data_IF_765797701163
#
_entry.id   IF_765797701163
#
_cell.length_a   1.000
_cell.length_b   1.000
_cell.length_c   1.000
_cell.angle_alpha   90.00
_cell.angle_beta   90.00
_cell.angle_gamma   90.00
#
_symmetry.space_group_name_H-M   'P 1'
#
loop_
_entity.id
_entity.type
_entity.pdbx_description
1 polymer ?
#
# COMPACT_ATOMS: atom_id res chain seq x y z
N UNK A 1 15.56 43.75 29.32
CA UNK A 1 14.16 43.10 28.95
C UNK A 1 14.10 42.19 28.46
N UNK A 2 14.00 40.94 28.88
CA UNK A 2 14.16 39.65 28.94
C UNK A 2 12.49 39.10 28.14
N UNK A 3 12.45 38.67 27.12
CA UNK A 3 11.37 38.05 26.54
C UNK A 3 11.84 36.19 27.13
N UNK A 4 10.39 36.05 27.69
CA UNK A 4 10.38 34.23 28.15
C UNK A 4 9.69 33.83 27.00
N UNK A 5 10.44 32.64 26.33
CA UNK A 5 10.11 31.77 25.72
C UNK A 5 8.73 30.67 26.28
N UNK A 6 7.61 30.65 25.86
CA UNK A 6 6.54 29.67 26.14
C UNK A 6 6.78 28.15 25.53
N UNK A 7 6.98 26.91 26.14
CA UNK A 7 7.02 26.11 25.58
C UNK A 7 5.73 25.10 25.07
N UNK A 8 5.34 24.99 23.91
CA UNK A 8 4.30 24.70 23.11
C UNK A 8 4.23 23.39 23.49
N UNK A 9 3.36 22.46 24.50
CA UNK A 9 3.46 21.04 24.93
C UNK A 9 2.20 20.28 23.74
N UNK A 10 3.04 19.82 22.72
CA UNK A 10 2.37 18.59 21.91
C UNK A 10 2.19 17.23 22.50
N UNK A 11 0.96 17.11 22.78
CA UNK A 11 0.16 15.98 23.58
C UNK A 11 0.49 14.83 22.35
N UNK A 12 1.25 13.92 22.38
CA UNK A 12 1.40 12.67 21.43
C UNK A 12 -0.21 11.39 22.25
N UNK A 13 -1.09 11.73 21.76
CA UNK A 13 -1.84 10.61 21.91
C UNK A 13 -1.45 8.76 21.57
N UNK A 14 -0.09 8.12 22.14
CA UNK A 14 -0.46 7.24 21.97
C UNK A 14 -1.43 5.96 22.59
N UNK A 15 -1.76 5.26 21.32
CA UNK A 15 -2.54 4.25 21.68
C UNK A 15 -2.06 2.61 22.03
N UNK A 16 -1.79 2.25 23.23
CA UNK A 16 -0.95 1.23 23.43
C UNK A 16 -2.06 0.27 23.92
N UNK A 17 -2.25 -1.17 23.45
CA UNK A 17 -2.42 -2.06 23.57
C UNK A 17 -2.13 -2.82 24.98
N UNK A 18 -2.59 -2.46 26.07
CA UNK A 18 -1.61 -3.03 26.97
C UNK A 18 -2.52 -4.69 27.57
N UNK A 19 -1.69 -5.61 28.02
CA UNK A 19 -2.15 -7.01 28.65
C UNK A 19 -2.60 -7.16 30.11
N UNK A 20 -3.88 -7.46 30.19
CA UNK A 20 -3.82 -7.53 31.65
C UNK A 20 -3.66 -8.60 32.39
N UNK A 21 -3.15 -7.70 34.00
CA UNK A 21 -2.26 -8.26 34.79
C UNK A 21 -3.09 -8.10 35.80
N UNK A 22 -3.62 -9.17 36.53
CA UNK A 22 -4.27 -9.20 37.53
C UNK A 22 -3.65 -9.22 39.22
N UNK A 23 -3.71 -8.03 39.68
CA UNK A 23 -3.60 -7.89 40.72
C UNK A 23 -4.38 -8.12 42.04
N UNK A 24 -4.51 -9.11 43.27
CA UNK A 24 -5.04 -9.06 44.18
C UNK A 24 -4.47 -7.63 45.05
N UNK A 25 -5.88 -7.52 45.68
CA UNK A 25 -5.71 -6.23 46.26
C UNK A 25 -6.45 -6.78 47.94
N UNK A 26 -5.99 -7.09 49.20
CA UNK A 26 -7.03 -7.49 50.25
C UNK A 26 -7.41 -6.48 51.09
N UNK A 27 -8.46 -6.43 51.63
CA UNK A 27 -9.38 -5.64 52.21
C UNK A 27 -8.97 -4.88 52.95
N UNK A 28 -9.45 -3.73 52.98
CA UNK A 28 -8.89 -2.32 53.96
C UNK A 28 -10.26 -1.31 53.51
N UNK A 29 -11.65 -1.01 54.38
CA UNK A 29 -12.07 0.16 54.35
C UNK A 29 -11.71 1.03 54.20
N UNK A 30 -12.20 1.91 53.18
CA UNK A 30 -12.17 3.44 53.10
C UNK A 30 -13.51 3.71 52.30
N UNK A 31 -14.65 3.85 52.63
CA UNK A 31 -16.07 4.86 52.06
C UNK A 31 -15.31 6.08 51.32
N UNK A 32 -15.26 5.69 50.32
CA UNK A 32 -15.28 7.49 49.28
C UNK A 32 -16.28 7.27 48.57
N UNK A 33 -17.31 7.81 48.25
CA UNK A 33 -18.34 7.89 47.22
C UNK A 33 -17.91 9.14 45.96
N UNK A 34 -17.55 8.10 44.67
CA UNK A 34 -17.76 9.14 43.30
C UNK A 34 -15.92 8.71 42.79
N UNK A 35 -16.42 7.90 42.50
CA UNK A 35 -15.36 7.10 40.95
C UNK A 35 -16.31 6.41 40.43
N UNK A 36 -17.26 6.95 39.78
CA UNK A 36 -18.04 6.33 38.67
C UNK A 36 -17.09 5.86 37.24
N UNK A 37 -16.90 4.58 37.49
CA UNK A 37 -16.33 4.07 36.37
C UNK A 37 -16.40 4.54 35.19
N UNK A 38 -16.23 5.20 34.32
CA UNK A 38 -16.42 5.33 32.51
C UNK A 38 -16.88 3.97 32.81
N UNK A 39 -18.12 4.29 31.78
CA UNK A 39 -19.07 3.16 31.11
C UNK A 39 -17.86 2.26 30.45
N UNK A 40 -18.14 1.38 30.40
CA UNK A 40 -17.38 0.43 29.56
C UNK A 40 -18.28 0.46 27.96
N UNK A 41 -17.67 1.03 26.87
CA UNK A 41 -18.49 1.55 25.91
C UNK A 41 -19.31 0.36 25.46
N UNK A 42 -20.71 0.45 25.76
CA UNK A 42 -21.66 -0.32 25.40
C UNK A 42 -21.93 -0.96 23.66
N UNK A 43 -21.52 -1.95 23.45
CA UNK A 43 -21.36 -2.49 22.11
C UNK A 43 -22.42 -1.70 21.10
N UNK A 44 -21.55 -0.79 20.34
CA UNK A 44 -22.48 -0.34 19.29
C UNK A 44 -23.86 -0.95 18.87
N UNK A 45 -25.05 -0.13 19.54
CA UNK A 45 -26.39 -1.08 18.96
C UNK A 45 -26.86 -0.44 17.41
N UNK A 46 -26.83 -1.39 16.65
CA UNK A 46 -26.97 -0.99 15.32
C UNK A 46 -28.51 -1.72 15.21
N UNK A 47 -29.44 -0.76 14.65
CA UNK A 47 -30.84 -0.83 14.47
C UNK A 47 -31.12 -1.93 13.16
N UNK A 48 -31.78 -2.89 13.27
CA UNK A 48 -31.98 -3.79 11.86
C UNK A 48 -33.40 -3.17 11.17
N UNK A 49 -32.63 -2.75 9.59
CA UNK A 49 -33.56 -2.13 8.88
C UNK A 49 -33.38 -2.70 7.15
N UNK A 50 -35.54 -2.89 7.02
CA UNK A 50 -35.41 -3.56 5.82
C UNK A 50 -36.16 -3.00 4.49
N UNK A 51 -36.47 -1.58 5.05
CA UNK A 51 -37.38 -0.90 3.86
C UNK A 51 -36.48 0.64 3.71
N UNK A 52 -36.93 0.91 2.65
CA UNK A 52 -36.49 2.39 2.50
C UNK A 52 -36.86 3.93 3.37
N UNK A 53 -38.28 3.58 3.93
CA UNK A 53 -38.32 4.92 4.86
C UNK A 53 -38.24 4.57 6.42
N UNK A 54 -37.65 2.99 6.63
CA UNK A 54 -37.17 2.53 7.92
C UNK A 54 -35.51 3.38 8.13
N UNK A 55 -34.82 2.77 6.76
CA UNK A 55 -33.53 3.54 6.72
C UNK A 55 -33.56 4.69 7.18
N UNK A 56 -34.01 5.68 6.47
CA UNK A 56 -34.05 6.73 5.82
C UNK A 56 -34.62 7.58 7.36
N UNK A 57 -35.58 7.08 8.20
CA UNK A 57 -36.00 7.50 8.97
C UNK A 57 -35.04 7.51 10.74
N UNK A 58 -34.59 6.13 10.54
CA UNK A 58 -33.05 6.10 11.38
C UNK A 58 -31.91 6.77 10.84
N UNK A 59 -31.35 7.13 9.79
CA UNK A 59 -30.26 7.79 9.23
C UNK A 59 -30.63 9.30 9.74
N UNK A 60 -31.81 9.63 9.48
CA UNK A 60 -32.15 11.18 9.87
C UNK A 60 -32.01 11.15 11.28
N UNK A 61 -32.03 10.10 12.14
CA UNK A 61 -32.59 10.35 13.60
C UNK A 61 -31.19 10.39 14.32
N UNK A 62 -29.95 9.78 13.40
CA UNK A 62 -28.85 10.04 13.82
C UNK A 62 -28.32 7.66 14.07
N UNK A 63 -29.10 7.67 14.09
CA UNK A 63 -29.12 5.81 14.11
C UNK A 63 -28.26 4.89 13.89
N UNK A 64 -26.91 4.27 14.03
CA UNK A 64 -26.46 3.26 13.46
C UNK A 64 -27.52 1.81 12.77
N UNK A 65 -27.10 1.66 12.01
CA UNK A 65 -28.27 0.79 10.81
C UNK A 65 -27.43 -0.46 10.25
N UNK A 66 -28.08 -1.37 10.38
CA UNK A 66 -27.63 -2.89 9.63
C UNK A 66 -28.95 -3.56 9.23
N UNK A 67 -28.73 -3.54 8.01
CA UNK A 67 -29.33 -3.59 6.76
C UNK A 67 -29.69 -5.50 6.53
N UNK A 68 -31.19 -5.72 7.04
CA UNK A 68 -31.75 -7.34 6.71
C UNK A 68 -31.90 -7.83 5.49
N UNK A 69 -31.93 -6.20 4.18
CA UNK A 69 -32.93 -7.05 3.41
C UNK A 69 -31.77 -6.04 2.08
N UNK A 70 -32.16 -6.35 0.98
CA UNK A 70 -31.89 -5.49 -0.23
C UNK A 70 -32.92 -4.15 -0.33
N UNK A 71 -32.20 -3.01 -0.35
CA UNK A 71 -33.13 -1.86 0.00
C UNK A 71 -32.53 -0.90 -1.37
N UNK A 72 -34.19 -0.73 -2.52
CA UNK A 72 -34.19 0.08 -2.99
C UNK A 72 -34.11 1.47 -2.67
N UNK A 73 -33.48 2.55 -3.42
CA UNK A 73 -34.08 4.20 -2.58
C UNK A 73 -34.06 5.01 -4.01
N UNK A 74 -34.88 6.20 -3.90
CA UNK A 74 -34.73 7.04 -5.10
C UNK A 74 -34.35 8.27 -4.95
N UNK A 75 -34.42 8.29 -3.34
CA UNK A 75 -33.42 10.07 -3.14
C UNK A 75 -32.49 9.79 -2.02
N UNK A 76 -31.34 10.46 -2.62
CA UNK A 76 -30.20 10.63 -1.59
C UNK A 76 -30.88 10.23 0.16
N UNK A 77 -29.56 10.08 0.70
CA UNK A 77 -29.02 9.68 2.48
C UNK A 77 -28.68 11.05 2.81
N UNK A 78 -29.48 11.49 3.42
CA UNK A 78 -28.45 12.68 4.19
C UNK A 78 -27.83 12.16 5.71
N UNK A 79 -26.79 12.17 5.78
CA UNK A 79 -25.98 11.97 6.86
C UNK A 79 -25.59 13.16 7.58
N UNK A 80 -26.21 13.87 8.18
CA UNK A 80 -25.87 14.73 9.55
C UNK A 80 -25.40 14.24 10.97
N UNK A 81 -24.85 13.67 11.16
CA UNK A 81 -24.60 12.77 12.77
C UNK A 81 -23.84 12.01 12.23
N UNK A 82 -23.07 11.53 12.92
CA UNK A 82 -21.99 10.56 13.08
C UNK A 82 -22.83 8.87 13.45
N UNK A 83 -23.09 8.00 12.38
CA UNK A 83 -23.54 6.58 12.21
C UNK A 83 -22.50 5.63 12.00
N UNK A 84 -22.99 3.94 11.91
CA UNK A 84 -22.55 3.32 11.27
C UNK A 84 -23.39 2.68 10.40
N UNK A 85 -23.31 2.37 8.69
CA UNK A 85 -24.03 1.72 8.39
C UNK A 85 -23.49 0.03 8.23
N UNK A 86 -23.64 -1.17 8.43
CA UNK A 86 -23.16 -2.14 8.15
C UNK A 86 -24.14 -2.77 6.87
N UNK A 87 -23.80 -3.22 5.96
CA UNK A 87 -24.79 -3.62 4.93
C UNK A 87 -24.51 -5.02 5.16
N UNK A 88 -23.79 -5.49 5.59
CA UNK A 88 -24.54 -7.41 6.18
C UNK A 88 -24.57 -7.62 4.63
N UNK A 89 -24.28 -7.70 3.76
CA UNK A 89 -24.08 -8.90 2.54
C UNK A 89 -25.50 -8.04 1.69
N UNK A 90 -26.04 -7.34 2.14
CA UNK A 90 -27.28 -6.61 1.18
C UNK A 90 -26.84 -5.55 0.50
N UNK A 91 -27.03 -5.43 -0.49
CA UNK A 91 -27.52 -4.24 -1.59
C UNK A 91 -28.61 -3.09 -1.51
N UNK A 92 -28.11 -1.78 -1.43
CA UNK A 92 -28.27 -0.41 -1.36
C UNK A 92 -28.10 -0.08 -2.77
N UNK A 93 -29.29 0.34 -3.21
CA UNK A 93 -29.37 0.70 -4.29
C UNK A 93 -29.90 1.93 -4.81
N UNK A 94 -29.06 2.64 -5.35
CA UNK A 94 -30.25 4.07 -5.36
C UNK A 94 -31.00 4.15 -7.42
N UNK A 95 -31.98 4.05 -7.14
CA UNK A 95 -32.62 4.34 -8.08
C UNK A 95 -33.19 5.56 -8.99
N UNK A 96 -33.10 6.85 -8.31
CA UNK A 96 -33.13 7.80 -8.94
C UNK A 96 -31.93 8.71 -9.26
N UNK A 97 -32.07 9.82 -9.81
CA UNK A 97 -31.03 10.57 -10.27
C UNK A 97 -30.03 11.54 -9.06
N UNK A 98 -29.42 10.86 -8.15
CA UNK A 98 -28.60 11.62 -7.48
C UNK A 98 -27.56 10.89 -6.62
N UNK A 99 -26.79 11.47 -5.82
CA UNK A 99 -26.06 10.94 -4.88
C UNK A 99 -26.60 9.56 -3.88
N UNK A 100 -25.72 8.48 -3.62
CA UNK A 100 -26.37 7.40 -2.55
C UNK A 100 -26.44 8.04 -1.43
N UNK A 101 -25.35 9.00 -0.83
CA UNK A 101 -24.98 9.60 0.10
C UNK A 101 -24.42 11.28 -0.22
N UNK A 102 -25.38 12.21 1.14
CA UNK A 102 -24.55 13.12 1.25
C UNK A 102 -24.29 13.19 2.58
N UNK A 103 -22.76 13.50 2.94
CA UNK A 103 -22.27 13.74 4.38
C UNK A 103 -21.62 14.79 4.51
N UNK A 104 -22.23 15.25 5.86
CA UNK A 104 -21.66 16.74 5.84
C UNK A 104 -22.47 16.96 7.22
N UNK A 105 -22.03 18.41 7.74
CA UNK A 105 -22.34 19.06 9.30
C UNK A 105 -21.34 18.23 10.40
N UNK A 106 -20.01 17.96 10.13
CA UNK A 106 -19.06 17.23 10.62
C UNK A 106 -19.41 15.70 10.76
N UNK A 107 -20.27 15.41 10.32
CA UNK A 107 -21.10 13.81 10.82
C UNK A 107 -19.83 12.88 10.20
N UNK A 108 -19.66 11.24 10.43
CA UNK A 108 -18.89 10.76 10.51
C UNK A 108 -20.12 9.50 9.81
N UNK A 109 -20.07 9.00 8.08
CA UNK A 109 -20.23 7.98 7.66
C UNK A 109 -19.19 6.40 8.14
N UNK A 110 -20.06 5.74 8.47
CA UNK A 110 -18.71 4.56 8.41
C UNK A 110 -19.58 3.10 7.74
N UNK A 111 -18.88 3.13 7.16
CA UNK A 111 -19.60 2.02 5.87
C UNK A 111 -18.67 0.64 7.01
N UNK A 112 -19.55 -0.06 6.77
CA UNK A 112 -18.89 -2.17 7.18
C UNK A 112 -19.77 -2.98 6.24
N UNK A 113 -19.18 -4.21 6.04
CA UNK A 113 -20.24 -5.41 6.37
C UNK A 113 -19.88 -6.54 6.92
N UNK A 114 -20.80 -6.51 7.42
CA UNK A 114 -20.38 -7.97 8.96
C UNK A 114 -20.93 -9.05 8.23
N UNK A 115 -21.36 -9.38 6.59
CA UNK A 115 -21.74 -10.43 6.38
C UNK A 115 -19.82 -11.64 6.23
N UNK A 116 -20.11 -13.14 6.18
CA UNK A 116 -19.34 -13.69 6.10
C UNK A 116 -18.83 -13.59 4.46
N UNK A 117 -19.54 -13.51 3.67
CA UNK A 117 -19.29 -12.82 1.68
C UNK A 117 -18.64 -12.13 1.53
N UNK A 118 -18.58 -10.83 2.34
CA UNK A 118 -18.32 -9.60 2.67
C UNK A 118 -18.91 -9.39 1.02
N UNK A 119 -20.05 -9.01 0.47
CA UNK A 119 -21.07 -9.35 -0.73
C UNK A 119 -21.94 -7.83 -0.98
N UNK A 120 -22.08 -7.44 0.37
CA UNK A 120 -22.57 -5.77 0.87
C UNK A 120 -22.44 -4.63 -0.38
N UNK A 121 -23.30 -4.17 -0.52
CA UNK A 121 -23.23 -3.31 -1.63
C UNK A 121 -23.98 -2.00 -1.73
N UNK A 122 -23.51 -0.64 -1.94
CA UNK A 122 -23.61 0.26 -2.63
C UNK A 122 -23.43 0.71 -4.09
N UNK A 123 -25.26 1.11 -4.66
CA UNK A 123 -24.86 0.63 -6.36
C UNK A 123 -26.01 2.31 -6.85
N UNK A 124 -25.97 1.99 -8.06
CA UNK A 124 -26.82 3.58 -8.81
C UNK A 124 -26.58 4.64 -8.42
N UNK A 125 -25.57 5.43 -8.16
CA UNK A 125 -25.53 6.57 -7.69
C UNK A 125 -25.38 7.37 -9.12
N UNK A 126 -26.26 8.27 -9.22
CA UNK A 126 -26.13 8.97 -10.59
C UNK A 126 -26.28 10.49 -10.52
N UNK A 127 -25.65 10.89 -10.27
CA UNK A 127 -24.75 12.17 -10.17
C UNK A 127 -24.36 13.83 -10.70
N UNK A 128 -24.08 14.69 -10.41
CA UNK A 128 -23.07 15.58 -11.03
C UNK A 128 -21.53 14.95 -10.48
N UNK A 129 -21.84 14.87 -9.25
CA UNK A 129 -21.13 14.21 -8.29
C UNK A 129 -21.15 13.70 -7.78
N UNK A 130 -19.78 12.50 -6.91
CA UNK A 130 -19.77 11.92 -5.64
C UNK A 130 -21.15 10.49 -5.86
N UNK A 131 -20.79 9.68 -7.03
CA UNK A 131 -22.17 8.81 -7.01
C UNK A 131 -22.65 7.69 -5.79
N UNK A 132 -21.61 7.14 -5.65
CA UNK A 132 -21.48 6.44 -4.25
C UNK A 132 -21.71 7.65 -3.04
N UNK A 133 -21.10 8.49 -2.80
CA UNK A 133 -21.22 9.27 -1.52
C UNK A 133 -20.17 10.68 -2.03
N UNK A 134 -21.21 11.64 -1.61
CA UNK A 134 -20.60 12.79 -1.69
C UNK A 134 -20.20 13.35 -0.24
N UNK A 135 -19.10 14.14 0.06
CA UNK A 135 -18.77 14.51 1.08
C UNK A 135 -18.30 15.57 1.47
N UNK A 136 -19.29 16.61 2.20
CA UNK A 136 -18.60 17.94 2.65
C UNK A 136 -19.58 18.71 1.77
N UNK A 137 -19.48 19.88 2.19
CA UNK A 137 -19.97 20.95 1.32
C UNK A 137 -19.46 22.56 1.68
N UNK A 138 -20.31 23.39 0.99
CA UNK A 138 -19.50 24.55 1.52
C UNK A 138 -19.23 25.37 2.55
N UNK A 139 -20.06 25.02 3.73
CA UNK A 139 -20.33 25.45 5.07
C UNK A 139 -19.97 24.72 6.11
N UNK A 140 -19.36 23.21 5.42
CA UNK A 140 -19.52 22.44 6.65
C UNK A 140 -18.38 21.27 5.75
N UNK A 141 -17.59 20.12 6.63
CA UNK A 141 -16.73 19.04 6.74
C UNK A 141 -17.74 17.79 6.80
N UNK A 142 -17.49 16.26 5.76
CA UNK A 142 -17.68 15.05 6.07
C UNK A 142 -17.05 14.60 6.09
N UNK A 143 -16.89 13.33 6.57
CA UNK A 143 -16.17 12.65 6.76
C UNK A 143 -16.77 10.45 6.58
N UNK A 144 -15.76 10.09 5.70
CA UNK A 144 -16.54 8.72 5.44
C UNK A 144 -15.44 7.71 5.73
N UNK A 145 -15.35 6.75 6.65
CA UNK A 145 -14.87 5.75 6.58
C UNK A 145 -15.58 4.21 5.91
N UNK A 146 -14.91 3.65 5.18
CA UNK A 146 -15.07 2.11 4.87
C UNK A 146 -14.04 1.25 5.07
N UNK A 147 -14.40 0.44 5.65
CA UNK A 147 -13.84 -1.19 6.58
C UNK A 147 -14.08 -1.96 6.06
N UNK A 148 -15.12 -2.07 5.03
CA UNK A 148 -15.47 -3.16 4.24
C UNK A 148 -16.81 -2.07 3.47
N UNK A 149 -17.59 -3.56 2.39
CA UNK A 149 -18.68 -3.39 1.31
C UNK A 149 -17.89 -2.95 0.51
N UNK A 150 -18.56 -2.67 -0.71
CA UNK A 150 -18.31 -2.35 -2.23
C UNK A 150 -19.03 -1.06 -2.38
N UNK A 151 -18.87 -0.06 -2.97
CA UNK A 151 -19.50 0.87 -4.17
C UNK A 151 -19.12 0.53 -5.47
N UNK A 152 -20.25 0.13 -6.02
CA UNK A 152 -20.05 -0.41 -7.36
C UNK A 152 -21.07 0.59 -8.44
N UNK A 153 -20.51 0.45 -9.64
CA UNK A 153 -21.79 0.77 -10.72
C UNK A 153 -22.27 1.91 -10.40
N UNK A 154 -21.60 3.01 -10.16
CA UNK A 154 -21.89 4.80 -9.45
C UNK A 154 -21.20 5.14 -10.67
N UNK A 155 -22.33 6.14 -11.53
CA UNK A 155 -22.34 7.12 -12.75
C UNK A 155 -22.58 8.53 -12.71
N UNK A 156 -21.00 9.46 -12.74
CA UNK A 156 -21.76 10.82 -13.05
C UNK A 156 -20.54 11.74 -13.63
N UNK A 157 -21.80 13.14 -14.16
CA UNK A 157 -21.09 13.45 -15.24
C UNK A 157 -19.61 14.03 -14.68
N UNK A 158 -19.33 14.25 -13.74
CA UNK A 158 -18.66 15.19 -13.51
C UNK A 158 -17.35 14.62 -12.69
N UNK A 159 -17.32 14.69 -11.23
CA UNK A 159 -16.95 14.17 -9.93
C UNK A 159 -16.87 12.73 -9.42
N UNK A 160 -15.80 12.08 -9.02
CA UNK A 160 -15.95 11.24 -8.21
C UNK A 160 -16.72 9.85 -8.51
N UNK A 161 -16.50 8.73 -9.10
CA UNK A 161 -18.23 8.25 -9.23
C UNK A 161 -18.56 7.27 -8.28
N UNK A 162 -17.20 6.66 -7.84
CA UNK A 162 -17.54 6.32 -6.42
C UNK A 162 -17.38 6.94 -5.07
N UNK A 163 -16.71 7.77 -4.87
CA UNK A 163 -16.87 8.85 -3.33
C UNK A 163 -16.22 9.98 -4.40
N UNK A 164 -16.69 11.34 -3.70
CA UNK A 164 -16.10 12.82 -3.77
C UNK A 164 -15.42 13.62 -2.63
N UNK A 165 -14.75 13.54 -2.15
CA UNK A 165 -14.01 14.45 -0.98
C UNK A 165 -14.53 15.67 -1.40
N UNK A 166 -15.42 16.82 -1.04
CA UNK A 166 -15.21 18.11 -1.34
C UNK A 166 -14.62 18.95 -0.10
N UNK A 167 -15.08 18.56 1.08
CA UNK A 167 -14.20 19.46 1.92
C UNK A 167 -14.63 17.97 3.07
N UNK A 168 -13.45 17.65 3.78
CA UNK A 168 -13.35 16.48 4.63
C UNK A 168 -12.58 15.69 4.27
N UNK A 169 -12.63 14.50 5.12
CA UNK A 169 -11.78 13.18 4.86
C UNK A 169 -12.88 11.68 4.25
N UNK A 170 -11.68 10.92 3.76
CA UNK A 170 -12.46 9.80 3.77
C UNK A 170 -11.39 8.85 4.12
N UNK A 171 -11.64 7.59 4.66
CA UNK A 171 -10.57 6.97 4.93
C UNK A 171 -11.26 5.67 5.05
N UNK A 172 -10.17 4.50 3.82
CA UNK A 172 -10.39 3.31 3.49
C UNK A 172 -9.38 2.27 4.17
N UNK A 173 -10.15 1.33 4.71
CA UNK A 173 -9.24 -0.38 5.18
C UNK A 173 -10.04 -1.34 4.62
N UNK A 174 -9.30 -2.84 5.25
CA UNK A 174 -10.25 -3.41 5.89
C UNK A 174 -10.75 -4.14 4.42
N UNK A 175 -11.68 -4.55 4.19
CA UNK A 175 -12.40 -5.45 2.42
C UNK A 175 -12.78 -4.41 1.93
N UNK A 176 -13.20 -3.05 2.11
CA UNK A 176 -13.81 -1.55 1.47
C UNK A 176 -13.05 -1.89 0.13
N UNK A 177 -13.75 -1.95 -0.85
CA UNK A 177 -13.41 -1.79 -2.47
C UNK A 177 -14.58 -0.21 -2.76
N UNK A 178 -14.34 -0.35 -4.14
CA UNK A 178 -14.34 0.87 -5.17
C UNK A 178 -14.58 0.63 -6.53
N UNK A 179 -15.55 -0.29 -7.34
CA UNK A 179 -15.59 -0.57 -8.28
C UNK A 179 -16.36 -0.40 -9.61
N UNK A 180 -15.86 -0.55 -10.68
CA UNK A 180 -17.05 -0.66 -11.72
C UNK A 180 -17.61 1.14 -12.01
N UNK A 181 -17.07 2.25 -11.43
CA UNK A 181 -17.28 3.56 -11.13
C UNK A 181 -16.78 4.35 -12.13
N UNK A 182 -17.93 5.32 -12.61
CA UNK A 182 -17.66 6.19 -14.03
C UNK A 182 -17.38 7.69 -13.79
N UNK A 183 -17.00 8.29 -14.37
CA UNK A 183 -16.87 9.96 -14.35
C UNK A 183 -16.19 11.04 -15.39
N UNK A 184 -16.46 11.86 -15.10
CA UNK A 184 -15.89 12.97 -16.56
C UNK A 184 -14.40 12.57 -15.27
N UNK A 185 -13.76 12.77 -14.19
CA UNK A 185 -12.80 12.83 -13.39
C UNK A 185 -12.98 11.53 -12.46
N UNK A 186 -11.71 11.55 -11.98
CA UNK A 186 -11.75 10.67 -10.72
C UNK A 186 -13.04 9.36 -10.67
N UNK A 187 -12.31 8.48 -11.59
CA UNK A 187 -13.71 7.28 -11.55
C UNK A 187 -14.36 6.79 -10.26
N UNK A 188 -13.08 6.16 -9.42
CA UNK A 188 -13.43 6.12 -8.22
C UNK A 188 -13.50 7.05 -7.32
N UNK A 189 -12.41 8.02 -7.07
CA UNK A 189 -12.47 9.17 -6.01
C UNK A 189 -11.83 9.99 -6.50
N UNK A 190 -12.63 11.37 -6.20
CA UNK A 190 -11.93 12.65 -6.35
C UNK A 190 -11.74 13.35 -5.03
N UNK A 191 -10.60 13.94 -4.49
CA UNK A 191 -10.17 14.59 -3.64
C UNK A 191 -10.25 16.25 -3.95
N UNK A 192 -10.85 17.10 -3.49
CA UNK A 192 -10.98 18.49 -3.92
C UNK A 192 -10.94 18.79 -2.70
N UNK A 193 -10.03 20.08 -2.87
CA UNK A 193 -9.64 21.35 -2.01
C UNK A 193 -8.54 21.19 -1.05
N UNK A 194 -7.54 21.84 -0.85
CA UNK A 194 -6.05 21.57 0.09
C UNK A 194 -6.35 21.14 1.47
N UNK A 195 -7.89 21.42 2.33
CA UNK A 195 -7.67 20.60 3.42
C UNK A 195 -8.49 19.25 3.57
N UNK A 196 -8.65 19.03 2.63
CA UNK A 196 -9.43 17.51 2.50
C UNK A 196 -8.11 16.43 1.85
N UNK A 197 -8.45 15.09 2.30
CA UNK A 197 -7.79 14.19 2.91
C UNK A 197 -8.70 12.59 2.48
N UNK A 198 -7.87 11.70 1.57
CA UNK A 198 -8.44 10.45 1.44
C UNK A 198 -7.02 9.67 2.00
N UNK A 199 -7.28 8.94 2.71
CA UNK A 199 -6.31 7.64 3.62
C UNK A 199 -6.79 6.38 3.11
N UNK A 200 -5.96 5.54 2.66
CA UNK A 200 -5.55 4.11 2.14
C UNK A 200 -4.63 3.24 2.90
N UNK A 201 -5.24 2.97 4.00
CA UNK A 201 -5.04 1.79 4.32
C UNK A 201 -4.83 0.16 4.27
N UNK A 202 -5.51 0.09 3.14
CA UNK A 202 -6.26 -1.04 2.81
C UNK A 202 -7.19 -0.92 1.69
N UNK A 203 -7.80 -2.54 1.45
CA UNK A 203 -9.39 -2.42 0.64
C UNK A 203 -8.31 -2.37 -0.93
N UNK A 204 -9.38 -2.12 -1.79
CA UNK A 204 -9.37 -1.89 -3.50
C UNK A 204 -10.09 -0.77 -4.04
N UNK A 205 -9.58 -0.08 -4.86
CA UNK A 205 -10.04 0.34 -6.05
C UNK A 205 -9.75 -0.22 -7.49
N UNK A 206 -11.13 -0.22 -8.16
CA UNK A 206 -10.63 -1.07 -9.19
C UNK A 206 -11.74 -1.25 -10.65
N UNK A 207 -11.21 -1.38 -11.67
CA UNK A 207 -11.87 -1.23 -13.00
C UNK A 207 -13.08 0.05 -12.91
N UNK A 208 -12.08 1.48 -12.42
CA UNK A 208 -12.97 2.30 -12.17
C UNK A 208 -12.36 3.42 -13.78
N UNK A 209 -13.59 4.09 -14.58
CA UNK A 209 -13.08 4.86 -15.56
C UNK A 209 -13.32 6.55 -15.57
N UNK A 210 -12.74 7.10 -16.07
CA UNK A 210 -12.83 8.55 -15.84
C UNK A 210 -12.51 8.79 -17.49
N UNK A 211 -13.61 10.43 -18.11
CA UNK A 211 -13.46 10.63 -19.63
C UNK A 211 -11.62 11.45 -19.50
N UNK A 212 -11.47 11.93 -18.44
CA UNK A 212 -10.43 12.39 -18.74
C UNK A 212 -9.36 12.72 -17.20
N UNK A 213 -9.56 12.58 -16.64
CA UNK A 213 -8.35 12.25 -15.81
C UNK A 213 -8.49 11.51 -14.24
N UNK A 214 -7.51 10.82 -13.95
CA UNK A 214 -7.45 9.29 -12.90
C UNK A 214 -8.75 8.63 -12.79
N UNK A 215 -8.23 7.39 -13.65
CA UNK A 215 -9.54 6.49 -13.42
C UNK A 215 -10.25 6.45 -12.13
N UNK A 216 -8.57 5.52 -11.10
CA UNK A 216 -8.72 5.15 -9.93
C UNK A 216 -9.11 6.98 -8.87
N UNK A 217 -7.70 7.57 -8.92
CA UNK A 217 -7.99 8.34 -7.71
C UNK A 217 -7.78 9.80 -9.38
N UNK A 218 -8.38 11.07 -8.05
CA UNK A 218 -8.24 11.98 -8.54
C UNK A 218 -7.83 13.40 -7.46
N UNK A 219 -6.66 13.83 -7.48
CA UNK A 219 -6.63 15.25 -6.81
C UNK A 219 -6.70 16.36 -7.15
N UNK A 220 -7.12 17.53 -6.33
CA UNK A 220 -7.20 18.79 -7.22
C UNK A 220 -7.41 19.75 -6.30
N UNK A 221 -6.69 20.88 -6.17
CA UNK A 221 -6.68 22.11 -5.83
C UNK A 221 -5.81 21.73 -4.05
N UNK A 222 -5.03 21.17 -4.19
CA UNK A 222 -4.15 21.48 -3.49
C UNK A 222 -4.66 19.93 -2.42
N UNK A 223 -5.47 18.90 -2.98
CA UNK A 223 -5.76 17.90 -1.88
C UNK A 223 -5.00 16.68 -1.36
N UNK A 224 -4.52 15.92 -0.49
CA UNK A 224 -4.00 15.39 0.01
C UNK A 224 -4.90 13.50 0.22
N UNK A 225 -3.67 12.60 -0.25
CA UNK A 225 -3.72 11.14 -0.50
C UNK A 225 -2.69 10.81 0.18
N UNK A 226 -2.75 10.06 1.30
CA UNK A 226 -1.73 9.21 1.98
C UNK A 226 -1.95 7.80 1.28
N UNK A 227 -1.13 6.50 1.60
CA UNK A 227 -1.17 5.06 1.17
C UNK A 227 -0.56 4.38 1.54
N UNK A 228 -0.89 3.43 2.82
CA UNK A 228 0.16 2.81 3.68
C UNK A 228 -0.76 1.58 3.27
N UNK A 229 -1.62 1.28 2.49
CA UNK A 229 -1.90 -0.42 2.37
C UNK A 229 -2.81 -0.26 0.64
N UNK A 230 -3.20 -1.36 0.56
CA UNK A 230 -4.70 -1.31 -0.25
C UNK A 230 -3.95 -1.73 -1.80
N UNK A 231 -4.87 -1.55 -2.81
CA UNK A 231 -4.74 -1.67 -4.08
C UNK A 231 -5.19 -0.88 -4.74
N UNK A 232 -4.87 -0.02 -6.37
CA UNK A 232 -5.63 0.52 -7.01
C UNK A 232 -4.88 -0.11 -8.47
N UNK A 233 -5.99 -0.25 -9.02
CA UNK A 233 -5.97 -1.81 -10.14
C UNK A 233 -6.86 -1.16 -11.37
N UNK A 234 -6.52 -1.60 -12.79
CA UNK A 234 -7.05 -1.80 -13.64
C UNK A 234 -8.24 -0.22 -13.79
N UNK A 235 -7.93 0.56 -13.26
CA UNK A 235 -8.35 2.31 -13.61
C UNK A 235 -7.54 2.81 -14.16
N UNK A 236 -8.97 3.33 -15.62
CA UNK A 236 -8.18 3.84 -16.51
C UNK A 236 -8.90 5.53 -17.00
N UNK A 237 -7.88 6.34 -17.53
CA UNK A 237 -8.67 7.21 -17.83
C UNK A 237 -9.07 7.22 -19.76
N UNK A 238 -9.26 8.71 -20.31
CA UNK A 238 -9.44 8.47 -21.93
C UNK A 238 -8.51 9.12 -22.55
N UNK A 239 -7.58 9.14 -21.58
CA UNK A 239 -5.70 9.48 -22.11
C UNK A 239 -5.35 8.43 -23.17
N UNK A 240 -5.02 8.31 -23.91
CA UNK A 240 -3.61 7.26 -24.88
C UNK A 240 -3.20 6.68 -23.80
N UNK A 241 -2.22 7.44 -22.57
CA UNK A 241 -1.27 6.80 -21.78
C UNK A 241 -2.12 6.92 -20.77
N UNK A 242 -3.36 6.02 -20.45
CA UNK A 242 -4.19 6.46 -19.14
C UNK A 242 -3.86 6.41 -17.74
N UNK A 243 -4.10 7.32 -17.05
CA UNK A 243 -3.89 7.56 -15.67
C UNK A 243 -4.48 6.76 -14.36
N UNK A 244 -3.95 5.90 -13.64
CA UNK A 244 -4.80 5.33 -12.44
C UNK A 244 -4.92 6.00 -11.19
N UNK A 245 -3.99 7.13 -11.34
CA UNK A 245 -4.20 8.15 -10.59
C UNK A 245 -3.63 9.72 -11.31
N UNK A 246 -4.21 10.38 -11.08
CA UNK A 246 -4.12 12.02 -11.49
C UNK A 246 -4.08 12.91 -10.50
N UNK A 247 -2.99 14.07 -10.38
CA UNK A 247 -2.72 15.23 -9.46
C UNK A 247 -2.49 16.58 -10.32
N UNK A 248 -3.21 17.44 -9.61
CA UNK A 248 -3.53 18.90 -10.41
C UNK A 248 -3.81 19.67 -9.50
N UNK A 249 -3.22 20.54 -8.79
CA UNK A 249 -2.52 19.97 -7.69
C UNK A 249 -2.95 19.25 -7.19
N UNK A 250 -2.10 18.09 -6.29
CA UNK A 250 -2.09 17.67 -5.15
C UNK A 250 -0.70 17.08 -4.58
N UNK A 251 -0.87 16.59 -3.32
CA UNK A 251 0.10 15.84 -2.91
C UNK A 251 -0.28 14.54 -2.30
N UNK A 252 0.74 13.57 -2.77
CA UNK A 252 0.70 12.20 -2.54
C UNK A 252 1.50 11.60 -1.66
N UNK A 253 1.48 10.59 -0.43
CA UNK A 253 2.28 10.23 0.40
C UNK A 253 1.78 8.87 -0.15
N UNK A 254 3.25 7.76 -0.24
CA UNK A 254 2.92 6.34 -0.26
C UNK A 254 3.91 5.53 0.53
N UNK A 255 3.28 4.90 1.93
CA UNK A 255 4.21 4.40 2.57
C UNK A 255 3.83 2.75 2.29
N UNK A 256 2.80 2.33 1.48
CA UNK A 256 2.64 0.95 1.11
C UNK A 256 1.49 0.53 0.16
N UNK A 257 1.27 -0.15 -0.38
CA UNK A 257 0.40 -0.56 -0.94
C UNK A 257 0.96 -0.81 -2.47
N UNK A 258 -0.77 -1.05 -3.30
CA UNK A 258 -0.14 -1.42 -4.97
C UNK A 258 -0.96 -0.23 -5.90
N UNK A 259 -0.06 0.02 -6.74
CA UNK A 259 -0.73 1.02 -8.01
C UNK A 259 0.07 0.22 -9.27
N UNK A 260 -1.29 -0.31 -9.75
CA UNK A 260 -1.32 -0.81 -11.25
C UNK A 260 -1.65 0.08 -11.81
N UNK A 261 -0.49 0.93 -12.64
CA UNK A 261 -0.97 1.79 -14.23
C UNK A 261 -0.22 3.23 -14.14
N UNK A 262 -0.76 4.28 -14.74
CA UNK A 262 0.15 5.76 -14.67
C UNK A 262 -0.17 6.39 -13.58
N UNK A 263 0.90 7.03 -12.84
CA UNK A 263 0.60 8.41 -12.08
C UNK A 263 0.65 9.82 -12.79
N UNK A 264 -0.28 10.57 -12.87
CA UNK A 264 -0.07 12.03 -13.51
C UNK A 264 0.17 12.73 -13.08
N UNK A 265 1.11 13.89 -12.52
CA UNK A 265 1.14 15.07 -11.55
C UNK A 265 1.23 16.03 -12.98
N UNK A 266 0.38 17.36 -12.82
CA UNK A 266 0.30 18.21 -13.38
C UNK A 266 1.23 19.58 -13.04
N UNK A 267 2.47 19.96 -13.62
CA UNK A 267 3.00 20.88 -13.51
C UNK A 267 2.30 22.46 -13.44
N UNK A 268 1.84 23.07 -12.94
CA UNK A 268 1.94 24.73 -13.49
C UNK A 268 2.44 25.35 -14.47
N UNK A 269 4.16 25.25 -14.63
CA UNK A 269 4.71 25.44 -15.33
C UNK A 269 4.78 25.57 -16.69
N UNK A 270 4.67 23.85 -16.63
CA UNK A 270 5.02 23.45 -18.04
C UNK A 270 4.13 22.06 -18.81
N UNK A 271 3.15 21.88 -18.12
CA UNK A 271 2.03 21.20 -18.60
C UNK A 271 2.18 19.73 -17.65
N UNK A 272 1.80 18.74 -18.43
CA UNK A 272 1.51 17.32 -17.69
C UNK A 272 2.95 16.58 -17.44
N UNK A 273 3.55 16.43 -16.21
CA UNK A 273 4.70 15.76 -16.09
C UNK A 273 4.22 14.02 -15.91
N UNK A 274 4.53 13.38 -16.75
CA UNK A 274 3.55 11.49 -16.45
C UNK A 274 4.69 11.06 -16.08
N UNK A 275 4.36 9.89 -14.96
CA UNK A 275 5.37 9.19 -14.55
C UNK A 275 4.87 7.88 -14.99
N UNK A 276 5.21 7.22 -15.44
CA UNK A 276 5.08 5.87 -15.56
C UNK A 276 5.53 4.74 -14.70
N UNK A 277 4.48 4.35 -13.84
CA UNK A 277 4.28 2.47 -13.63
C UNK A 277 4.56 1.50 -14.57
N UNK A 278 5.38 0.67 -14.41
CA UNK A 278 4.99 -0.34 -15.15
C UNK A 278 4.55 -1.30 -14.47
N UNK A 279 3.39 -1.86 -15.47
CA UNK A 279 2.58 -2.76 -14.48
C UNK A 279 3.33 -3.63 -13.13
N UNK A 280 2.35 -3.40 -12.69
CA UNK A 280 2.59 -3.70 -10.66
C UNK A 280 3.92 -2.96 -10.20
N UNK A 281 3.52 -1.71 -9.96
CA UNK A 281 3.78 -0.47 -8.98
C UNK A 281 3.55 -0.97 -7.59
N UNK A 282 4.36 -2.02 -7.23
CA UNK A 282 4.63 -1.79 -5.78
C UNK A 282 5.87 -1.08 -4.63
N UNK A 283 4.96 -0.49 -4.14
CA UNK A 283 5.54 0.95 -3.55
C UNK A 283 5.81 -0.16 -1.87
N UNK A 284 7.19 -0.83 -1.89
CA UNK A 284 7.77 -1.61 -0.21
C UNK A 284 9.01 -0.73 0.17
N UNK A 285 8.20 0.01 1.57
CA UNK A 285 9.00 0.72 2.04
C UNK A 285 9.66 2.29 1.99
N UNK A 286 8.96 2.40 0.88
CA UNK A 286 9.45 4.09 0.47
C UNK A 286 8.13 4.86 0.61
N UNK A 287 8.43 6.20 0.40
CA UNK A 287 7.56 7.11 0.13
C UNK A 287 7.91 7.89 -1.30
N UNK A 288 6.68 8.05 -2.15
CA UNK A 288 6.33 8.90 -3.15
C UNK A 288 6.12 10.11 -2.56
N UNK A 289 6.53 10.80 -2.23
CA UNK A 289 6.12 12.06 -2.34
C UNK A 289 6.12 13.40 -3.22
N UNK A 290 4.41 13.50 -3.94
CA UNK A 290 4.67 14.40 -4.74
C UNK A 290 4.01 15.88 -3.93
N UNK A 291 5.36 16.72 -4.04
CA UNK A 291 5.37 18.36 -3.71
C UNK A 291 4.05 18.93 -4.39
N UNK A 292 2.80 19.70 -3.61
CA UNK A 292 2.23 20.59 -4.22
C UNK A 292 2.82 21.98 -4.87
N UNK A 293 2.10 22.07 -6.02
CA UNK A 293 3.11 23.33 -6.84
C UNK A 293 4.26 23.66 -7.12
N UNK A 294 5.10 22.54 -7.00
CA UNK A 294 6.94 22.06 -7.43
C UNK A 294 6.58 20.47 -7.38
N UNK A 295 7.09 20.53 -8.82
CA UNK A 295 7.29 19.58 -9.91
C UNK A 295 8.45 18.36 -9.30
N UNK A 296 8.34 18.23 -7.70
CA UNK A 296 9.28 16.99 -7.12
C UNK A 296 8.63 16.08 -6.98
N UNK A 297 8.69 15.32 -8.09
CA UNK A 297 7.87 13.82 -7.52
C UNK A 297 9.35 13.09 -6.96
N UNK A 298 8.92 12.55 -5.82
CA UNK A 298 10.54 11.60 -5.16
C UNK A 298 10.18 10.14 -5.66
N UNK A 299 10.98 9.56 -5.81
CA UNK A 299 10.89 8.40 -5.92
C UNK A 299 11.60 7.59 -4.66
N UNK A 300 11.74 6.68 -4.44
CA UNK A 300 12.17 5.84 -3.44
C UNK A 300 13.33 4.80 -4.17
N UNK A 301 14.32 4.75 -4.17
CA UNK A 301 15.43 4.03 -4.52
C UNK A 301 15.95 3.22 -3.05
N UNK A 302 15.59 1.69 -3.50
CA UNK A 302 15.61 1.02 -2.43
C UNK A 302 17.18 -0.13 -2.91
N UNK A 303 18.12 0.46 -1.87
CA UNK A 303 19.27 -0.47 -2.20
C UNK A 303 19.19 -1.81 -0.92
N UNK A 304 19.22 -3.01 -1.34
CA UNK A 304 18.92 -4.07 -0.95
C UNK A 304 20.67 -4.97 -1.12
N UNK A 305 20.80 -5.23 0.25
CA UNK A 305 21.78 -5.93 0.60
C UNK A 305 22.10 -7.74 0.36
N UNK A 306 20.99 -7.95 0.27
CA UNK A 306 20.80 -9.35 0.24
C UNK A 306 19.15 -10.02 0.22
N UNK A 307 19.09 -10.67 -1.23
CA UNK A 307 17.92 -10.75 -1.69
C UNK A 307 16.97 -11.35 -0.92
N UNK A 308 16.25 -11.35 0.14
CA UNK A 308 15.06 -11.63 1.17
C UNK A 308 15.02 -11.51 2.86
N UNK A 309 16.02 -10.43 3.09
CA UNK A 309 16.47 -9.70 4.07
C UNK A 309 15.64 -8.73 4.30
N UNK A 310 14.84 -8.44 4.89
CA UNK A 310 14.69 -6.95 4.85
C UNK A 310 14.97 -5.77 6.15
N UNK A 311 15.64 -6.61 6.67
CA UNK A 311 16.96 -5.78 7.95
C UNK A 311 18.16 -5.35 7.11
N UNK A 312 18.55 -5.87 6.16
CA UNK A 312 19.48 -5.50 5.12
C UNK A 312 18.71 -4.03 3.80
N UNK A 313 18.02 -3.23 4.05
CA UNK A 313 17.37 -2.58 3.48
C UNK A 313 17.82 -0.91 3.11
N UNK A 314 18.44 -0.40 2.35
CA UNK A 314 18.37 1.02 3.00
C UNK A 314 17.67 1.86 1.72
N UNK A 315 16.45 2.95 1.84
CA UNK A 315 15.39 3.77 1.21
C UNK A 315 16.23 4.92 0.69
N UNK A 316 16.24 5.17 -0.42
CA UNK A 316 16.42 6.67 -0.56
C UNK A 316 15.60 7.87 -1.05
N UNK A 317 15.00 9.17 -0.93
CA UNK A 317 14.31 9.34 -1.88
C UNK A 317 15.07 10.06 -2.93
N UNK A 318 14.63 9.88 -4.27
CA UNK A 318 15.44 10.89 -5.22
C UNK A 318 14.45 11.36 -6.01
N UNK A 319 14.67 12.18 -6.48
CA UNK A 319 13.29 13.79 -7.46
C UNK A 319 13.50 13.18 -8.18
N UNK A 320 12.46 13.08 -9.29
CA UNK A 320 12.04 12.83 -10.40
C UNK A 320 12.88 13.37 -11.46
N UNK A 321 13.81 12.79 -12.63
CA UNK A 321 15.17 13.28 -13.30
C UNK A 321 16.25 13.43 -12.87
N UNK A 322 16.20 13.66 -11.45
CA UNK A 322 17.52 13.58 -10.78
C UNK A 322 18.01 12.13 -10.65
N UNK A 323 19.29 11.97 -10.77
CA UNK A 323 20.23 10.46 -10.55
C UNK A 323 20.55 10.14 -8.88
N UNK A 324 20.44 8.97 -9.00
CA UNK A 324 19.91 8.53 -7.17
C UNK A 324 21.52 8.45 -6.61
N UNK A 325 21.79 8.96 -5.65
CA UNK A 325 22.61 8.93 -4.71
C UNK A 325 23.34 7.84 -4.44
N UNK A 326 24.20 7.49 -5.14
CA UNK A 326 25.39 6.23 -4.64
C UNK A 326 25.84 6.11 -3.38
N UNK A 327 25.22 4.73 -2.30
CA UNK A 327 25.83 4.85 -1.30
C UNK A 327 27.15 4.26 -1.40
N UNK A 328 27.50 4.32 0.09
CA UNK A 328 28.67 3.91 0.26
C UNK A 328 29.06 2.58 0.19
N UNK A 329 30.02 1.91 -0.61
CA UNK A 329 30.35 0.30 -0.69
C UNK A 329 29.97 -0.42 0.30
N UNK A 330 29.27 -1.19 0.84
CA UNK A 330 28.99 -2.28 1.35
C UNK A 330 29.71 -3.39 1.80
N UNK A 331 29.87 -3.58 3.29
CA UNK A 331 30.83 -4.87 3.23
C UNK A 331 30.02 -5.84 3.99
N UNK A 332 30.33 -7.06 3.87
CA UNK A 332 29.83 -8.27 4.08
C UNK A 332 31.25 -9.13 4.28
N UNK A 333 31.09 -10.11 5.46
CA UNK A 333 32.02 -10.97 6.27
C UNK A 333 32.55 -11.55 4.88
N UNK A 334 33.45 -12.45 4.32
CA UNK A 334 34.02 -13.40 3.25
C UNK A 334 33.59 -12.79 1.55
N UNK A 335 32.82 -11.67 1.90
CA UNK A 335 31.99 -11.33 0.34
C UNK A 335 33.24 -10.01 0.09
N UNK A 336 33.22 -9.74 -1.43
CA UNK A 336 33.64 -8.47 -2.24
C UNK A 336 32.32 -8.29 -2.81
N UNK A 337 31.82 -6.98 -2.29
CA UNK A 337 30.57 -5.58 -3.46
C UNK A 337 31.62 -5.64 -4.53
N UNK A 338 30.89 -5.58 -5.15
CA UNK A 338 31.08 -5.44 -6.70
C UNK A 338 30.33 -4.13 -7.55
N UNK A 339 28.82 -4.27 -7.54
CA UNK A 339 28.39 -3.08 -7.96
C UNK A 339 26.83 -3.30 -7.68
N UNK A 340 26.36 -2.57 -7.73
CA UNK A 340 24.78 -2.07 -7.63
C UNK A 340 24.02 -2.59 -9.05
N UNK A 341 22.92 -3.51 -8.84
CA UNK A 341 22.20 -3.99 -10.59
C UNK A 341 20.62 -3.69 -10.10
N UNK A 342 19.93 -3.65 -10.97
CA UNK A 342 18.95 -3.85 -11.05
C UNK A 342 17.61 -5.00 -10.98
N UNK A 343 16.86 -4.89 -9.61
CA UNK A 343 16.21 -6.06 -9.46
C UNK A 343 15.35 -6.40 -10.53
N UNK A 344 15.19 -7.65 -10.86
CA UNK A 344 14.57 -8.30 -12.42
C UNK A 344 15.47 -8.32 -13.26
N UNK A 345 16.85 -7.90 -13.30
CA UNK A 345 17.61 -8.28 -14.42
C UNK A 345 17.99 -9.45 -13.91
N UNK A 346 19.23 -9.60 -14.72
CA UNK A 346 20.06 -11.12 -14.47
C UNK A 346 21.41 -10.57 -14.05
N UNK A 347 21.24 -9.35 -13.54
CA UNK A 347 22.36 -8.97 -12.97
C UNK A 347 24.11 -8.83 -13.57
N UNK A 348 23.80 -9.02 -14.74
CA UNK A 348 25.18 -9.23 -15.47
C UNK A 348 25.82 -7.68 -15.86
N UNK A 349 24.83 -6.36 -15.61
CA UNK A 349 25.30 -4.98 -15.92
C UNK A 349 24.95 -4.37 -14.39
N UNK A 350 26.08 -3.61 -14.18
CA UNK A 350 26.13 -2.70 -13.01
C UNK A 350 25.03 -1.24 -13.68
N UNK A 351 24.44 -0.81 -12.15
CA UNK A 351 23.48 0.18 -12.30
C UNK A 351 24.14 1.35 -12.56
N UNK A 352 24.14 2.48 -13.87
CA UNK A 352 24.87 3.58 -13.93
C UNK A 352 23.77 4.69 -13.22
N UNK A 353 24.74 4.73 -12.59
CA UNK A 353 23.86 5.98 -10.90
C UNK A 353 24.08 7.58 -11.85
N UNK A 354 24.32 7.73 -12.98
CA UNK A 354 23.96 9.04 -14.26
C UNK A 354 22.84 9.10 -14.23
N UNK A 355 22.06 7.61 -14.43
CA UNK A 355 20.29 7.33 -15.30
C UNK A 355 19.50 8.23 -14.48
N UNK A 356 19.06 9.28 -15.12
CA UNK A 356 17.63 9.94 -14.16
C UNK A 356 16.85 8.79 -13.71
N UNK A 357 15.88 9.26 -12.10
CA UNK A 357 15.46 8.17 -11.67
C UNK A 357 13.94 8.33 -12.39
N UNK A 358 13.05 7.90 -12.87
CA UNK A 358 11.88 8.42 -14.16
C UNK A 358 10.73 7.39 -13.04
N UNK A 359 11.43 6.25 -12.17
CA UNK A 359 10.41 5.69 -11.51
C UNK A 359 11.05 4.60 -10.45
N UNK A 360 10.38 4.18 -9.08
CA UNK A 360 11.22 3.76 -8.23
C UNK A 360 11.84 2.39 -8.76
N UNK A 361 13.27 2.47 -7.74
CA UNK A 361 14.23 1.36 -8.07
C UNK A 361 14.31 0.96 -6.69
N UNK A 362 14.56 -0.95 -7.34
CA UNK A 362 15.14 -1.94 -6.58
C UNK A 362 16.44 -2.04 -6.82
N UNK A 363 17.59 -1.53 -6.24
CA UNK A 363 18.97 -2.24 -6.48
C UNK A 363 19.31 -3.38 -5.97
N UNK A 364 20.12 -4.22 -6.38
CA UNK A 364 20.47 -5.07 -5.52
C UNK A 364 21.74 -5.06 -5.35
N UNK A 365 22.75 -5.41 -4.39
CA UNK A 365 24.06 -5.30 -4.16
C UNK A 365 24.40 -6.87 -4.51
N UNK A 366 25.60 -7.01 -5.65
CA UNK A 366 26.26 -7.84 -6.57
C UNK A 366 27.52 -8.09 -5.81
N UNK A 367 27.75 -9.24 -5.15
CA UNK A 367 28.97 -9.96 -4.25
C UNK A 367 29.44 -11.05 -5.28
N UNK A 368 30.77 -11.42 -4.35
CA UNK A 368 32.09 -12.24 -5.01
C UNK A 368 32.25 -12.50 -3.67
N UNK A 369 32.47 -14.23 -3.76
CA UNK A 369 33.65 -14.22 -2.55
C UNK A 369 35.26 -13.82 -2.63
N UNK A 370 35.53 -13.45 -1.53
CA UNK A 370 36.73 -13.12 -1.11
C UNK A 370 37.65 -14.27 -1.79
N UNK A 371 39.11 -14.33 -2.33
CA UNK A 371 39.85 -15.36 -2.64
C UNK A 371 40.19 -15.53 -1.16
N UNK A 372 40.10 -17.03 -0.81
CA UNK A 372 40.69 -17.04 0.19
C UNK A 372 42.06 -17.55 0.29
N UNK A 373 42.87 -16.61 0.39
CA UNK A 373 43.85 -16.48 0.30
C UNK A 373 44.51 -17.04 1.89
N UNK A 374 45.27 -18.03 1.91
CA UNK A 374 45.54 -19.12 2.60
C UNK A 374 45.06 -20.62 2.90
N UNK A 375 45.46 -21.40 1.83
CA UNK A 375 45.39 -22.74 2.03
C UNK A 375 46.60 -23.01 2.67
N UNK A 376 46.56 -23.78 4.23
CA UNK A 376 47.72 -24.34 4.15
C UNK A 376 48.31 -25.49 3.49
N UNK A 377 49.13 -25.20 3.01
CA UNK A 377 50.04 -26.26 2.13
C UNK A 377 50.56 -27.17 2.85
N UNK A 378 49.51 -28.28 3.49
CA UNK A 378 50.37 -29.68 4.24
C UNK A 378 51.18 -30.02 3.35
N UNK A 379 51.94 -29.80 3.11
CA UNK A 379 53.39 -30.66 2.67
C UNK A 379 53.34 -32.03 3.53
N UNK A 380 53.04 -33.04 2.52
CA UNK A 380 52.90 -34.61 2.70
C UNK A 380 53.69 -34.68 3.92
N UNK A 381 53.60 -35.32 4.54
CA UNK A 381 54.60 -35.88 5.87
C UNK A 381 55.68 -36.89 4.98
N UNK A 382 56.91 -36.28 5.24
CA UNK A 382 58.13 -36.59 4.64
C UNK A 382 57.86 -38.35 4.27
N UNK A 383 57.65 -38.81 3.39
CA UNK A 383 57.77 -40.21 3.23
C UNK A 383 58.66 -40.94 3.87
N UNK A 384 58.87 -41.66 4.99
CA UNK A 384 60.04 -42.42 5.75
C UNK A 384 60.30 -43.73 4.26
N UNK A 385 61.40 -44.14 4.70
CA UNK A 385 61.98 -44.67 3.65
C UNK A 385 61.24 -46.13 4.23
N UNK A 386 60.51 -46.91 3.13
CA UNK A 386 59.97 -48.16 3.14
C UNK A 386 61.05 -49.09 3.21
N UNK A 387 61.50 -49.82 4.42
CA UNK A 387 61.92 -51.04 4.36
C UNK A 387 61.44 -52.03 3.40
N UNK A 388 62.06 -52.82 2.76
CA UNK A 388 61.41 -53.83 1.51
C UNK A 388 61.88 -54.97 2.31
N UNK A 389 60.42 -55.39 2.28
CA UNK A 389 60.04 -56.91 2.94
C UNK A 389 60.92 -58.10 2.92
N UNK A 390 61.24 -58.76 3.35
CA UNK A 390 62.33 -59.13 3.91
C UNK A 390 61.86 -60.88 3.23
N UNK A 391 60.84 -61.62 2.91
CA UNK A 391 60.16 -62.54 2.38
C UNK A 391 60.20 -63.00 1.02
N UNK A 392 60.49 -63.53 0.00
CA UNK A 392 59.85 -63.78 -1.02
C UNK A 392 58.74 -64.60 -0.81
N UNK A 393 57.67 -63.95 -1.27
CA UNK A 393 56.04 -65.13 -1.40
C UNK A 393 55.65 -64.72 -2.71
N UNK A 394 55.14 -66.06 -3.19
CA UNK A 394 54.73 -65.56 -5.07
C UNK A 394 53.58 -65.33 -5.32
N UNK A 395 52.39 -64.59 -4.23
CA UNK A 395 51.44 -64.41 -4.21
C UNK A 395 51.25 -63.01 -4.35
N UNK A 396 52.31 -61.77 -3.65
CA UNK A 396 51.75 -60.55 -4.25
C UNK A 396 52.00 -60.33 -5.73
N UNK A 397 52.50 -60.90 -6.38
CA UNK A 397 52.56 -60.84 -7.64
C UNK A 397 51.63 -60.99 -8.64
N UNK A 398 50.55 -60.70 -7.91
CA UNK A 398 49.55 -61.34 -8.84
C UNK A 398 48.48 -60.24 -8.96
N UNK A 399 48.40 -59.34 -7.63
CA UNK A 399 47.61 -58.18 -7.28
C UNK A 399 48.09 -56.60 -7.52
N UNK A 400 49.25 -56.26 -8.47
CA UNK A 400 50.21 -55.24 -8.28
C UNK A 400 49.81 -54.98 -10.21
N UNK A 401 49.30 -55.95 -10.87
CA UNK A 401 48.87 -56.25 -12.15
C UNK A 401 47.54 -56.30 -12.76
N UNK A 402 47.10 -56.18 -11.51
CA UNK A 402 45.19 -55.63 -11.86
C UNK A 402 44.56 -54.08 -11.45
N UNK A 403 45.78 -53.04 -11.66
CA UNK A 403 45.15 -51.88 -10.50
C UNK A 403 45.80 -51.08 -11.81
N UNK A 404 46.56 -51.04 -12.61
CA UNK A 404 47.03 -50.40 -13.67
C UNK A 404 46.25 -50.62 -14.94
N UNK A 405 45.03 -51.20 -15.25
CA UNK A 405 44.28 -51.88 -16.43
C UNK A 405 42.81 -50.42 -16.02
N UNK A 406 42.80 -49.95 -15.35
CA UNK A 406 41.43 -48.97 -15.11
C UNK A 406 41.30 -47.99 -15.12
N UNK A 407 42.49 -47.05 -15.42
CA UNK A 407 42.65 -45.93 -16.05
C UNK A 407 42.97 -45.34 -17.38
N UNK A 408 43.09 -46.15 -18.54
CA UNK A 408 42.64 -45.60 -19.76
C UNK A 408 41.83 -46.15 -20.42
N UNK A 409 40.60 -45.70 -20.81
CA UNK A 409 39.23 -45.30 -21.50
C UNK A 409 38.25 -44.80 -21.07
N UNK A 410 38.04 -43.32 -21.36
CA UNK A 410 37.19 -42.88 -21.87
C UNK A 410 37.47 -41.95 -22.13
N UNK A 411 37.80 -41.40 -23.40
CA UNK A 411 37.88 -40.40 -24.11
C UNK A 411 37.33 -40.82 -25.47
N UNK A 412 36.02 -40.49 -26.09
CA UNK A 412 35.84 -40.42 -27.24
C UNK A 412 34.05 -40.07 -27.29
N UNK A 413 33.66 -38.71 -27.92
CA UNK A 413 33.48 -38.36 -29.06
C UNK A 413 31.69 -38.12 -28.77
N UNK A 414 30.92 -37.04 -28.61
CA UNK A 414 30.26 -36.79 -29.70
C UNK A 414 29.86 -35.67 -30.25
N UNK A 415 30.38 -35.92 -31.57
CA UNK A 415 29.98 -34.93 -32.68
C UNK A 415 28.39 -35.30 -33.24
N UNK A 416 27.43 -33.58 -33.38
CA UNK A 416 26.56 -33.40 -34.22
C UNK A 416 25.44 -34.54 -34.24
N UNK A 417 23.95 -33.37 -33.94
CA UNK A 417 23.51 -33.02 -34.36
C UNK A 417 22.42 -31.92 -34.14
#
# INVERSE_FOLDING_TARGET
MKRRLLPILMTLVLVCALPIWAAFVTSGDVTNPLLTTADATEPLKLEEVSTADDLRAKITAGNSVKLTKNIDINTALNVTSTLTLDLNGCTLRMTGNTSVFYVYNNATLTITDSSTAKSGTITGGNATDGGGVYIGGNSSEGHLVMTGGTITGCHVSSRGGGVFVFKGSFTMSGTARITDCTAAGGGGVVVHTGSSTFTMNGGEISDCKAFYTGGGVCLVSGAWFEMTGGTIRNCTDGSVESSAIYMDPGTMKAHGGTVEGNVWVVNENNGITRETTKDDYTIFNGTITFENGNTTAMYPVKFDLDQGSDNDITVRETKLGDPAEKPADPTKPNLVFQYWYEAGTDGSAAWNFSTPVTRPLHLLAKWEEKPQTGGYYYAPPAEQPIEAPKTADPGVALYAALSLLSLTGLTCATKKR
#
